data_IF_577799751665
#
_entry.id   IF_577799751665
#
_cell.length_a   1.000
_cell.length_b   1.000
_cell.length_c   1.000
_cell.angle_alpha   90.00
_cell.angle_beta   90.00
_cell.angle_gamma   90.00
#
_symmetry.space_group_name_H-M   'P 1'
#
loop_
_entity.id
_entity.type
_entity.pdbx_description
1 polymer ?
#
# COMPACT_ATOMS: atom_id res chain seq x y z
N UNK A 1 -4.26 -28.21 -13.86
CA UNK A 1 -3.73 -26.54 -13.97
C UNK A 1 -5.00 -25.83 -14.16
N UNK A 2 -4.41 -24.38 -13.38
CA UNK A 2 -6.00 -23.68 -13.01
C UNK A 2 -4.79 -22.25 -13.52
N UNK A 3 -5.68 -21.19 -14.39
CA UNK A 3 -4.91 -19.87 -14.31
C UNK A 3 -5.93 -18.70 -13.89
N UNK A 4 -5.96 -18.09 -13.40
CA UNK A 4 -6.37 -16.63 -12.74
C UNK A 4 -6.10 -15.29 -13.27
N UNK A 5 -6.50 -14.65 -13.99
CA UNK A 5 -5.78 -13.63 -14.58
C UNK A 5 -7.56 -12.39 -13.99
N UNK A 6 -6.70 -11.41 -13.07
CA UNK A 6 -7.90 -10.21 -12.83
C UNK A 6 -7.39 -8.99 -13.31
N UNK A 7 -7.99 -7.62 -13.89
CA UNK A 7 -7.19 -6.58 -14.29
C UNK A 7 -7.96 -5.50 -13.75
N UNK A 8 -7.98 -4.73 -13.32
CA UNK A 8 -8.83 -3.40 -12.54
C UNK A 8 -8.32 -2.15 -12.88
N UNK A 9 -9.57 -1.03 -13.01
CA UNK A 9 -9.43 -0.09 -13.20
C UNK A 9 -9.93 1.40 -11.82
N UNK A 10 -9.68 1.98 -11.17
CA UNK A 10 -10.23 2.61 -10.43
C UNK A 10 -9.85 4.07 -10.74
N UNK A 11 -10.91 4.94 -10.56
CA UNK A 11 -10.69 6.57 -10.38
C UNK A 11 -11.62 6.87 -9.53
N UNK A 12 -11.05 7.46 -8.93
CA UNK A 12 -11.68 8.47 -7.94
C UNK A 12 -11.41 9.94 -7.54
N UNK A 13 -12.53 10.92 -7.19
CA UNK A 13 -12.44 12.16 -7.08
C UNK A 13 -13.03 12.68 -5.89
N UNK A 14 -12.37 13.38 -5.16
CA UNK A 14 -12.97 13.97 -3.61
C UNK A 14 -12.60 15.46 -3.78
N UNK A 15 -12.94 16.27 -3.22
CA UNK A 15 -13.07 17.67 -2.85
C UNK A 15 -13.61 18.02 -1.27
N UNK A 16 -13.03 18.92 -0.80
CA UNK A 16 -13.96 19.64 0.34
C UNK A 16 -12.95 20.88 0.73
N UNK A 17 -14.07 21.94 1.49
CA UNK A 17 -13.48 22.96 2.10
C UNK A 17 -13.86 23.02 3.38
N UNK A 18 -13.02 23.95 3.93
CA UNK A 18 -12.80 24.51 5.20
C UNK A 18 -13.15 25.83 5.67
N UNK A 19 -13.58 26.51 6.36
CA UNK A 19 -13.50 27.63 6.57
C UNK A 19 -13.59 27.88 8.13
N UNK A 20 -12.62 28.88 8.72
CA UNK A 20 -12.38 29.08 10.41
C UNK A 20 -12.81 30.59 10.19
N UNK A 21 -13.86 30.51 11.19
CA UNK A 21 -14.14 32.11 11.44
C UNK A 21 -13.79 32.01 13.04
N UNK A 22 -13.05 33.57 13.38
CA UNK A 22 -12.98 33.82 14.82
C UNK A 22 -13.75 35.34 14.70
N UNK A 23 -14.42 35.32 15.75
CA UNK A 23 -15.10 36.71 16.13
C UNK A 23 -16.22 37.31 14.48
N UNK A 24 -16.22 36.56 13.71
CA UNK A 24 -17.07 37.03 12.98
C UNK A 24 -15.71 37.27 11.87
N UNK A 25 -14.36 37.01 11.98
CA UNK A 25 -13.82 37.51 10.10
C UNK A 25 -13.08 35.98 10.15
N UNK A 26 -12.71 35.92 9.16
CA UNK A 26 -12.36 34.68 8.59
C UNK A 26 -10.41 34.96 8.67
N UNK A 27 -10.13 33.86 9.73
CA UNK A 27 -8.54 33.62 9.99
C UNK A 27 -8.19 33.17 8.76
N UNK A 28 -8.76 31.49 8.63
CA UNK A 28 -7.99 30.72 7.86
C UNK A 28 -9.69 30.22 6.66
N UNK A 29 -8.85 29.91 5.45
CA UNK A 29 -9.93 28.93 4.26
C UNK A 29 -9.05 28.14 3.79
N UNK A 30 -9.88 26.82 3.65
CA UNK A 30 -8.95 26.24 2.40
C UNK A 30 -9.62 25.07 1.67
N UNK A 31 -9.35 25.12 0.38
CA UNK A 31 -10.25 24.17 -0.65
C UNK A 31 -9.22 23.02 -0.87
N UNK A 32 -9.51 22.09 -1.00
CA UNK A 32 -8.85 20.82 -1.52
C UNK A 32 -9.73 19.72 -2.25
N UNK A 33 -8.49 19.22 -3.43
CA UNK A 33 -9.05 18.05 -4.38
C UNK A 33 -8.01 17.66 -4.45
N UNK A 34 -8.64 16.13 -4.28
CA UNK A 34 -7.69 14.92 -4.21
C UNK A 34 -8.37 13.83 -6.06
N UNK A 35 -7.79 13.99 -6.78
CA UNK A 35 -7.60 12.42 -7.99
C UNK A 35 -7.17 11.36 -7.93
N UNK A 36 -7.69 10.66 -8.27
CA UNK A 36 -6.81 9.00 -7.78
C UNK A 36 -7.15 8.33 -9.00
N UNK A 37 -5.96 7.68 -9.46
CA UNK A 37 -6.53 6.27 -10.95
C UNK A 37 -5.39 5.70 -10.29
N UNK A 38 -5.76 4.22 -10.74
CA UNK A 38 -5.23 2.78 -10.01
C UNK A 38 -5.39 2.51 -11.39
N UNK A 39 -4.68 1.34 -11.54
CA UNK A 39 -4.92 0.81 -12.66
C UNK A 39 -4.02 -0.64 -11.60
N UNK A 40 -4.35 -2.03 -11.64
CA UNK A 40 -3.98 -3.48 -11.67
C UNK A 40 -4.22 -4.26 -12.43
N UNK A 41 -2.97 -5.33 -12.10
CA UNK A 41 -3.15 -6.40 -13.22
C UNK A 41 -2.54 -7.76 -12.21
N UNK A 42 -3.18 -9.00 -12.38
CA UNK A 42 -2.71 -9.86 -11.26
C UNK A 42 -2.55 -11.35 -12.50
N UNK A 43 -1.67 -12.07 -12.36
CA UNK A 43 -1.53 -13.66 -12.98
C UNK A 43 -1.67 -14.22 -12.25
N UNK A 44 -2.14 -15.25 -12.25
CA UNK A 44 -1.96 -16.67 -11.32
C UNK A 44 -1.68 -17.54 -11.89
N UNK A 45 -1.07 -18.76 -12.05
CA UNK A 45 -1.22 -20.07 -12.50
C UNK A 45 -1.03 -21.05 -11.39
N UNK A 46 -2.09 -21.97 -11.31
CA UNK A 46 -2.01 -23.17 -9.86
C UNK A 46 -1.50 -24.30 -10.77
N UNK A 47 -0.64 -25.28 -10.57
CA UNK A 47 -0.03 -26.27 -11.17
C UNK A 47 -0.11 -27.41 -10.02
N UNK A 48 -0.39 -28.84 -10.39
CA UNK A 48 0.03 -29.86 -9.61
C UNK A 48 1.46 -30.05 -9.20
N UNK A 49 2.47 -30.36 -8.52
CA UNK A 49 3.42 -30.33 -8.54
C UNK A 49 4.14 -31.47 -7.30
N UNK A 50 4.11 -32.68 -7.86
CA UNK A 50 4.36 -34.15 -6.81
C UNK A 50 2.73 -34.29 -6.22
N UNK A 51 2.99 -34.58 -4.73
CA UNK A 51 1.58 -34.57 -4.06
C UNK A 51 0.85 -33.10 -3.76
N UNK A 52 2.02 -32.22 -3.67
CA UNK A 52 1.11 -30.74 -3.71
C UNK A 52 0.72 -29.61 -5.04
N UNK A 53 0.23 -28.75 -4.41
CA UNK A 53 0.26 -27.47 -5.47
C UNK A 53 0.95 -26.20 -5.53
N UNK A 54 1.87 -26.33 -6.90
CA UNK A 54 2.26 -24.78 -7.00
C UNK A 54 1.56 -23.63 -7.81
N UNK A 55 1.62 -23.02 -7.00
CA UNK A 55 0.65 -21.49 -7.12
C UNK A 55 1.68 -20.60 -7.41
N UNK A 56 1.87 -19.81 -8.54
CA UNK A 56 3.26 -18.80 -9.06
C UNK A 56 2.25 -17.56 -9.36
N UNK A 57 2.98 -16.72 -10.19
CA UNK A 57 2.25 -15.31 -10.75
C UNK A 57 3.15 -14.15 -10.31
N UNK A 58 2.36 -12.93 -10.87
CA UNK A 58 2.97 -12.00 -11.27
C UNK A 58 1.55 -10.86 -10.67
N UNK A 59 2.00 -9.61 -10.12
CA UNK A 59 1.29 -8.61 -9.69
C UNK A 59 1.97 -6.97 -10.01
N UNK A 60 0.98 -6.04 -10.74
CA UNK A 60 1.63 -4.67 -11.22
C UNK A 60 0.61 -4.24 -10.74
N UNK A 61 0.87 -3.12 -9.91
CA UNK A 61 -0.52 -1.66 -9.62
C UNK A 61 0.39 -0.47 -9.89
N UNK A 62 0.37 0.16 -10.78
CA UNK A 62 0.27 1.36 -11.00
C UNK A 62 -0.68 2.69 -10.28
N UNK A 63 -0.79 3.56 -9.87
CA UNK A 63 -1.11 4.57 -9.07
C UNK A 63 -0.69 6.11 -9.30
N UNK A 64 -1.54 6.85 -9.62
CA UNK A 64 -1.79 8.05 -9.59
C UNK A 64 -2.75 8.89 -8.84
N UNK A 65 -2.10 9.61 -7.92
CA UNK A 65 -2.48 10.45 -7.00
C UNK A 65 -2.38 12.43 -7.09
N UNK A 66 -3.33 12.47 -7.24
CA UNK A 66 -3.21 14.70 -7.35
C UNK A 66 -3.67 15.17 -6.23
N UNK A 67 -3.22 15.92 -5.46
CA UNK A 67 -3.41 16.55 -4.23
C UNK A 67 -3.19 17.68 -4.70
N UNK A 68 -4.55 18.44 -4.95
CA UNK A 68 -4.54 20.10 -5.00
C UNK A 68 -5.05 20.74 -3.85
N UNK A 69 -4.38 21.87 -2.68
CA UNK A 69 -4.69 22.40 -1.71
C UNK A 69 -4.62 23.59 -2.14
N UNK A 70 -5.83 24.47 -2.11
CA UNK A 70 -5.78 26.03 -1.96
C UNK A 70 -5.99 26.63 -0.45
N UNK A 71 -4.96 27.70 0.08
CA UNK A 71 -5.54 28.12 0.97
C UNK A 71 -5.05 29.52 1.56
N UNK A 72 -5.77 30.04 2.10
CA UNK A 72 -5.63 31.58 2.73
C UNK A 72 -5.51 31.66 3.99
N UNK A 73 -4.45 32.69 4.71
CA UNK A 73 -4.51 32.87 6.44
C UNK A 73 -3.18 32.78 7.31
N UNK A 74 -2.50 31.46 6.48
CA UNK A 74 -1.60 30.44 7.47
C UNK A 74 -0.32 30.14 6.72
N UNK A 75 -0.71 29.38 5.33
CA UNK A 75 0.55 29.13 4.43
C UNK A 75 0.31 28.79 2.76
N UNK A 76 1.31 28.69 2.05
CA UNK A 76 1.30 28.25 0.56
C UNK A 76 0.13 27.48 0.31
N UNK A 77 -0.05 27.74 -0.98
CA UNK A 77 -1.17 26.65 -1.40
C UNK A 77 0.15 25.69 -2.08
N UNK A 78 -0.52 23.92 -1.76
CA UNK A 78 0.01 22.83 -2.46
C UNK A 78 -0.51 22.44 -3.88
N UNK A 79 0.27 21.47 -4.66
CA UNK A 79 0.01 20.94 -5.30
C UNK A 79 1.24 19.61 -5.50
N UNK A 80 0.69 18.64 -5.13
CA UNK A 80 1.27 17.53 -5.01
C UNK A 80 0.74 16.55 -6.09
N UNK A 81 2.01 15.53 -6.84
CA UNK A 81 1.31 14.55 -7.73
C UNK A 81 2.59 13.07 -7.23
N UNK A 82 1.92 12.31 -6.78
CA UNK A 82 2.48 10.77 -6.34
C UNK A 82 2.14 9.97 -7.61
N UNK A 83 2.96 9.08 -7.65
CA UNK A 83 2.91 8.20 -9.10
C UNK A 83 3.57 7.21 -8.31
N UNK A 84 3.12 6.02 -8.31
CA UNK A 84 4.08 4.95 -7.47
C UNK A 84 3.51 3.44 -8.15
N UNK A 85 4.53 2.96 -8.70
CA UNK A 85 3.81 1.50 -9.54
C UNK A 85 5.18 0.52 -8.15
N UNK A 86 4.12 -0.49 -8.26
CA UNK A 86 4.28 -1.85 -7.47
C UNK A 86 4.44 -2.90 -8.32
N UNK A 87 5.77 -3.77 -8.65
CA UNK A 87 5.66 -4.44 -9.65
C UNK A 87 6.17 -5.87 -8.86
N UNK A 88 5.24 -7.20 -8.34
CA UNK A 88 5.93 -8.72 -7.68
C UNK A 88 5.65 -9.85 -8.58
N UNK A 89 6.85 -10.21 -8.14
CA UNK A 89 6.63 -12.27 -8.78
C UNK A 89 6.31 -12.82 -7.44
N UNK A 90 5.82 -13.93 -7.01
CA UNK A 90 5.94 -14.71 -5.67
C UNK A 90 5.28 -16.49 -6.54
N UNK A 91 5.92 -17.03 -5.42
CA UNK A 91 5.50 -18.55 -5.84
C UNK A 91 5.13 -19.35 -4.21
N UNK A 92 4.38 -20.07 -4.42
CA UNK A 92 4.01 -20.46 -2.64
C UNK A 92 3.66 -22.35 -3.36
N UNK A 93 3.99 -23.19 -2.57
CA UNK A 93 3.89 -24.39 -2.23
C UNK A 93 3.09 -25.13 -1.61
N UNK A 94 2.17 -25.68 -1.83
CA UNK A 94 1.63 -26.18 -0.33
C UNK A 94 1.24 -27.70 -0.85
N UNK A 95 1.78 -28.85 0.42
CA UNK A 95 1.66 -30.01 0.19
C UNK A 95 0.69 -30.79 1.39
N UNK A 96 -0.72 -31.74 1.28
CA UNK A 96 -0.91 -32.56 2.42
C UNK A 96 0.10 -33.97 2.54
N UNK A 97 0.49 -34.25 3.77
CA UNK A 97 1.42 -35.00 4.43
C UNK A 97 0.61 -36.24 5.55
N UNK A 98 -0.26 -36.99 5.54
CA UNK A 98 -0.93 -37.36 6.33
C UNK A 98 -1.67 -36.24 6.85
N UNK A 99 -1.62 -36.21 8.17
CA UNK A 99 -2.11 -35.17 9.34
C UNK A 99 -1.77 -33.58 9.15
N UNK A 100 -0.35 -33.17 8.34
CA UNK A 100 0.09 -32.27 8.21
C UNK A 100 -0.09 -31.73 6.89
N UNK A 101 -0.49 -30.10 6.97
CA UNK A 101 -0.48 -28.94 5.96
C UNK A 101 0.58 -28.62 6.05
N UNK A 102 1.48 -28.60 5.23
CA UNK A 102 2.55 -27.28 5.01
C UNK A 102 2.58 -26.32 3.76
N UNK A 103 2.90 -25.13 4.02
CA UNK A 103 2.53 -24.31 2.84
C UNK A 103 4.09 -23.34 3.49
N UNK A 104 4.63 -22.82 2.37
CA UNK A 104 5.62 -22.50 2.06
C UNK A 104 6.02 -21.50 0.89
N UNK A 105 6.02 -20.17 0.67
CA UNK A 105 5.46 -19.16 -0.16
C UNK A 105 6.90 -17.99 -0.32
N UNK A 106 7.18 -17.55 -1.22
CA UNK A 106 7.90 -16.07 -0.85
C UNK A 106 7.43 -15.38 -1.97
N UNK A 107 7.42 -13.93 -2.03
CA UNK A 107 7.05 -12.88 -3.41
C UNK A 107 8.50 -11.88 -2.78
N UNK A 108 8.74 -11.84 -4.53
CA UNK A 108 9.64 -10.23 -4.05
C UNK A 108 8.69 -9.29 -5.06
N UNK A 109 9.18 -8.37 -3.97
CA UNK A 109 8.27 -7.35 -4.34
C UNK A 109 9.36 -5.59 -4.93
N UNK A 110 9.13 -4.91 -5.89
CA UNK A 110 10.06 -4.03 -6.49
C UNK A 110 8.70 -2.20 -6.23
N UNK A 111 9.17 -1.60 -5.26
CA UNK A 111 8.15 -0.24 -5.63
C UNK A 111 8.75 0.95 -5.41
N UNK A 112 8.47 1.56 -6.56
CA UNK A 112 8.68 3.01 -7.03
C UNK A 112 8.18 4.17 -6.68
N UNK A 113 8.14 4.72 -6.09
CA UNK A 113 7.52 6.33 -6.17
C UNK A 113 8.08 6.91 -6.60
N UNK A 114 7.42 8.03 -7.64
CA UNK A 114 7.93 9.28 -7.78
C UNK A 114 7.17 10.80 -7.18
N UNK A 115 7.52 11.21 -7.35
CA UNK A 115 6.99 12.61 -6.17
C UNK A 115 7.28 14.08 -7.00
N UNK A 116 6.15 14.72 -7.07
CA UNK A 116 6.18 15.85 -7.51
C UNK A 116 5.56 16.98 -7.23
N UNK A 117 6.71 18.62 -6.83
CA UNK A 117 5.85 19.43 -6.10
C UNK A 117 5.37 20.67 -7.46
N UNK A 118 4.31 20.76 -7.40
CA UNK A 118 4.26 22.21 -8.78
C UNK A 118 4.82 21.48 -10.17
N UNK A 119 4.45 20.18 -10.36
CA UNK A 119 4.95 19.30 -11.43
C UNK A 119 6.47 19.25 -11.51
N UNK A 120 7.49 19.50 -10.83
CA UNK A 120 8.54 19.73 -10.60
C UNK A 120 8.75 18.20 -9.80
N UNK A 121 9.56 17.20 -10.43
CA UNK A 121 9.84 16.07 -9.50
C UNK A 121 11.38 16.18 -8.88
N UNK A 122 10.82 15.60 -7.66
CA UNK A 122 12.18 15.84 -5.96
C UNK A 122 12.52 14.33 -6.24
N UNK A 123 13.44 14.68 -6.45
CA UNK A 123 14.18 13.23 -6.19
C UNK A 123 14.53 12.28 -4.77
N UNK A 124 14.46 13.50 -3.63
CA UNK A 124 14.66 13.42 -2.36
C UNK A 124 13.49 12.82 -1.81
N UNK A 125 12.47 12.91 -2.87
CA UNK A 125 11.06 12.12 -1.94
C UNK A 125 10.79 11.36 -2.99
N UNK A 126 11.47 10.64 -3.93
CA UNK A 126 11.25 9.55 -4.78
C UNK A 126 12.06 8.41 -4.61
N UNK A 127 11.43 7.61 -3.30
CA UNK A 127 12.20 6.19 -2.85
C UNK A 127 11.76 5.11 -3.88
N UNK A 128 13.14 3.61 -3.91
CA UNK A 128 12.63 2.82 -4.66
C UNK A 128 13.43 1.73 -3.65
N UNK A 129 12.46 0.90 -3.25
CA UNK A 129 12.28 -0.55 -2.72
C UNK A 129 12.12 -1.87 -3.39
N UNK A 130 13.18 -2.83 -2.72
CA UNK A 130 13.23 -3.95 -2.78
C UNK A 130 12.90 -4.88 -1.95
N UNK A 131 11.77 -5.84 -1.53
CA UNK A 131 11.27 -6.61 -0.55
C UNK A 131 11.49 -8.00 -0.93
N UNK A 132 11.58 -8.76 0.10
CA UNK A 132 11.56 -10.54 -0.22
C UNK A 132 10.58 -10.84 1.19
N UNK A 133 9.23 -11.40 0.96
CA UNK A 133 8.15 -11.59 1.78
C UNK A 133 8.12 -12.45 1.48
N UNK A 134 8.48 -13.34 2.79
CA UNK A 134 8.21 -14.92 3.01
C UNK A 134 6.83 -15.24 3.54
N UNK A 135 6.04 -16.49 3.42
CA UNK A 135 5.48 -16.72 4.35
C UNK A 135 5.88 -18.51 4.42
N UNK A 136 5.68 -18.80 5.82
CA UNK A 136 5.68 -20.50 5.94
C UNK A 136 5.02 -21.08 7.24
N UNK A 137 4.11 -21.91 7.05
CA UNK A 137 3.20 -22.46 7.93
C UNK A 137 3.45 -23.73 7.61
N UNK A 138 2.67 -24.60 9.03
CA UNK A 138 2.65 -26.26 9.24
C UNK A 138 1.64 -26.02 10.68
N UNK A 139 0.66 -26.87 9.91
CA UNK A 139 -0.81 -27.22 10.35
C UNK A 139 -0.38 -28.77 10.43
N UNK A 140 -0.79 -29.43 11.76
CA UNK A 140 -1.40 -30.69 12.28
C UNK A 140 -2.62 -30.78 12.62
N UNK A 141 -3.29 -31.71 12.27
CA UNK A 141 -4.77 -31.93 12.09
C UNK A 141 -4.81 -33.10 12.42
N UNK A 142 -5.50 -33.46 13.72
CA UNK A 142 -5.63 -34.98 14.73
C UNK A 142 -7.25 -34.89 15.08
N UNK A 143 -8.09 -35.21 14.62
CA UNK A 143 -9.21 -35.52 15.15
C UNK A 143 -10.06 -34.31 16.27
N UNK A 144 -9.30 -34.41 17.50
CA UNK A 144 -9.87 -33.38 18.24
C UNK A 144 -8.96 -32.45 18.13
N UNK A 145 -7.98 -32.36 17.78
CA UNK A 145 -6.67 -31.50 17.93
C UNK A 145 -6.14 -30.74 17.09
N UNK A 146 -6.03 -29.30 16.74
CA UNK A 146 -5.21 -28.73 15.81
C UNK A 146 -4.37 -27.67 16.02
N UNK A 147 -3.15 -28.05 16.11
CA UNK A 147 -1.78 -27.32 16.24
C UNK A 147 -1.43 -27.05 14.84
N UNK A 148 -1.12 -25.33 14.65
CA UNK A 148 -0.63 -24.55 13.42
C UNK A 148 0.82 -23.90 14.33
N UNK A 149 1.74 -23.89 13.57
CA UNK A 149 2.69 -22.52 13.63
C UNK A 149 2.80 -22.10 12.68
N UNK A 150 2.89 -20.69 12.30
CA UNK A 150 2.85 -20.16 11.08
C UNK A 150 3.78 -18.87 11.29
N UNK A 151 4.82 -18.26 10.15
CA UNK A 151 5.80 -17.39 10.02
C UNK A 151 5.13 -16.47 8.85
N UNK A 152 4.95 -15.38 8.41
CA UNK A 152 4.65 -14.40 7.99
C UNK A 152 5.39 -12.81 8.07
N UNK A 153 6.15 -12.12 6.91
CA UNK A 153 5.98 -10.67 6.70
C UNK A 153 5.16 -10.20 6.01
N UNK A 154 5.11 -8.68 6.62
CA UNK A 154 3.94 -8.39 6.13
C UNK A 154 4.24 -6.85 5.57
N UNK A 155 4.06 -6.34 4.72
CA UNK A 155 5.04 -5.00 4.54
C UNK A 155 3.72 -3.94 4.37
N UNK A 156 3.45 -2.59 5.37
CA UNK A 156 2.31 -1.60 5.28
C UNK A 156 3.05 -0.48 4.40
N UNK A 157 2.46 -0.18 3.67
CA UNK A 157 2.72 0.77 2.66
C UNK A 157 2.22 2.15 3.84
N UNK A 158 2.90 3.30 4.35
CA UNK A 158 2.33 4.39 4.49
C UNK A 158 0.84 5.02 3.34
N UNK A 159 0.13 5.68 3.98
CA UNK A 159 -1.33 5.76 3.07
C UNK A 159 -0.27 7.60 2.19
N UNK A 160 -1.40 7.71 1.24
CA UNK A 160 -0.42 8.68 0.22
C UNK A 160 -1.00 10.13 1.32
N UNK A 161 -2.23 10.32 1.81
CA UNK A 161 -2.42 11.66 2.62
C UNK A 161 -1.16 11.31 3.75
N UNK A 162 -0.81 10.32 4.24
CA UNK A 162 0.62 10.59 5.27
C UNK A 162 1.65 11.25 4.26
N UNK A 163 2.02 10.70 3.17
CA UNK A 163 2.97 11.10 2.21
C UNK A 163 2.97 12.65 1.53
N UNK A 164 1.68 13.11 1.76
CA UNK A 164 1.51 14.52 1.22
C UNK A 164 2.45 15.54 1.98
N UNK A 165 3.25 16.08 1.41
CA UNK A 165 3.89 17.72 2.37
C UNK A 165 3.18 18.82 2.02
N UNK A 166 1.90 18.55 2.19
CA UNK A 166 0.63 19.57 2.11
C UNK A 166 0.69 19.93 4.06
N UNK A 167 0.71 21.52 4.18
CA UNK A 167 -0.11 21.64 5.77
C UNK A 167 -1.36 21.81 6.09
N UNK A 168 -2.22 21.37 6.98
CA UNK A 168 -3.61 21.62 7.00
C UNK A 168 -3.68 22.48 8.36
N UNK A 169 -4.70 23.68 8.27
CA UNK A 169 -5.34 24.18 9.37
C UNK A 169 -6.19 23.04 10.25
N UNK A 170 -5.77 23.05 11.54
CA UNK A 170 -6.88 22.17 12.03
C UNK A 170 -7.15 22.67 13.56
N UNK A 171 -6.44 24.10 13.71
CA UNK A 171 -6.90 24.57 14.66
C UNK A 171 -5.73 26.14 15.30
N UNK A 172 -6.06 26.97 15.76
CA UNK A 172 -5.27 28.13 16.52
C UNK A 172 -3.80 27.43 17.01
N UNK A 173 -3.77 26.57 17.41
CA UNK A 173 -2.63 26.01 17.95
C UNK A 173 -2.21 24.41 17.50
N UNK A 174 -2.31 24.28 16.05
CA UNK A 174 -2.54 22.84 15.73
C UNK A 174 -2.80 23.04 14.10
N UNK A 175 -1.41 22.50 13.49
CA UNK A 175 -1.29 22.26 12.21
C UNK A 175 -1.25 20.29 11.87
N UNK A 176 -1.57 20.05 11.28
CA UNK A 176 -1.26 18.97 10.34
C UNK A 176 -0.59 18.77 9.34
N UNK A 177 0.63 18.12 9.34
CA UNK A 177 1.25 18.07 7.98
C UNK A 177 1.97 16.19 7.81
N UNK A 178 1.69 15.68 5.97
CA UNK A 178 2.15 14.84 5.72
C UNK A 178 3.82 14.47 6.03
N UNK A 179 4.56 13.36 5.81
CA UNK A 179 5.69 13.72 5.35
C UNK A 179 6.32 12.45 4.25
N UNK A 180 6.95 12.55 2.68
CA UNK A 180 6.83 11.87 2.32
C UNK A 180 8.18 11.05 2.15
N UNK A 181 8.88 11.10 3.00
CA UNK A 181 9.80 10.63 3.67
C UNK A 181 9.86 9.12 4.10
N UNK A 182 8.60 8.94 4.84
CA UNK A 182 7.95 7.66 5.38
C UNK A 182 8.33 6.31 4.45
N UNK A 183 8.68 5.43 4.95
CA UNK A 183 9.09 4.31 4.65
C UNK A 183 7.69 3.15 4.68
N UNK A 184 8.32 2.18 4.15
CA UNK A 184 6.94 1.30 4.51
C UNK A 184 7.58 0.24 5.97
N UNK A 185 6.46 0.20 6.60
CA UNK A 185 6.82 -0.95 7.40
C UNK A 185 6.81 -2.07 7.25
N UNK A 186 8.10 -2.98 8.19
CA UNK A 186 8.15 -4.51 8.07
C UNK A 186 7.42 -4.96 9.26
N UNK A 187 6.64 -5.80 9.11
CA UNK A 187 5.80 -6.46 10.36
C UNK A 187 6.33 -8.34 10.74
N UNK A 188 7.05 -8.81 11.31
CA UNK A 188 7.30 -10.23 11.16
C UNK A 188 6.02 -10.90 12.06
N UNK A 189 5.74 -11.57 11.39
CA UNK A 189 4.88 -12.13 12.46
C UNK A 189 4.47 -13.82 12.64
N UNK A 190 4.37 -14.30 13.99
CA UNK A 190 4.67 -15.42 14.24
C UNK A 190 3.36 -15.46 15.03
N UNK A 191 2.37 -17.04 14.67
CA UNK A 191 1.52 -17.58 14.90
C UNK A 191 1.28 -19.26 15.81
N UNK A 192 1.27 -18.72 16.53
CA UNK A 192 1.12 -20.79 17.50
C UNK A 192 -0.49 -20.95 18.18
N UNK A 193 -1.18 -21.60 17.39
CA UNK A 193 -2.47 -22.09 17.76
C UNK A 193 -2.88 -23.20 17.93
#
# INVERSE_FOLDING_TARGET
WNIDFNADYLYGRSGGGQKVDNNGETDASSDSEVKNRLYAAKLVITAPLGQGKLSFGTEETFTERHDIFKQSGFSNDADNRIKQSIASAFADYSIELGQFNLTAGLRYEYQKTDYYESDIYKEEKSPSYHDLIPIVSIFYKKEDWNIGLSYRMMKLNPSYSMLSSTISYQSKYQYHNGNPELEPQKHNAFSLE
#
